data_IF_873938536316
#
_entry.id   IF_873938536316
#
_cell.length_a   1.000
_cell.length_b   1.000
_cell.length_c   1.000
_cell.angle_alpha   90.00
_cell.angle_beta   90.00
_cell.angle_gamma   90.00
#
_symmetry.space_group_name_H-M   'P 1'
#
loop_
_entity.id
_entity.type
_entity.pdbx_description
1 polymer ?
#
# COMPACT_ATOMS: atom_id res chain seq x y z
N UNK A 1 27.01 -9.51 -16.79
CA UNK A 1 26.15 -8.37 -16.81
C UNK A 1 26.39 -8.02 -18.06
N UNK A 2 25.66 -7.45 -19.15
CA UNK A 2 25.99 -6.96 -19.99
C UNK A 2 25.92 -5.37 -20.22
N UNK A 3 27.05 -4.74 -20.13
CA UNK A 3 27.00 -3.39 -19.94
C UNK A 3 26.05 -2.54 -21.03
N UNK A 4 24.96 -2.17 -20.41
CA UNK A 4 24.52 -0.80 -21.43
C UNK A 4 24.82 0.49 -21.03
N UNK A 5 24.92 1.24 -21.97
CA UNK A 5 25.37 2.47 -21.56
C UNK A 5 23.97 3.40 -22.59
N UNK A 6 23.55 4.03 -21.26
CA UNK A 6 22.16 5.07 -21.70
C UNK A 6 22.02 6.34 -21.65
N UNK A 7 22.31 7.30 -22.16
CA UNK A 7 22.89 8.76 -22.61
C UNK A 7 21.33 9.01 -21.82
N UNK A 8 20.64 9.24 -20.38
CA UNK A 8 20.04 9.65 -19.90
C UNK A 8 20.14 11.85 -20.08
N UNK A 9 19.23 12.27 -20.38
CA UNK A 9 19.26 13.80 -20.00
C UNK A 9 17.92 14.42 -19.49
N UNK A 10 18.85 14.49 -17.85
CA UNK A 10 18.22 15.90 -16.72
C UNK A 10 18.16 16.89 -16.46
N UNK A 11 17.16 17.14 -16.36
CA UNK A 11 16.88 19.00 -16.10
C UNK A 11 18.27 19.52 -15.01
N UNK A 12 18.89 20.43 -15.09
CA UNK A 12 20.25 20.66 -14.63
C UNK A 12 20.18 20.64 -12.99
N UNK A 13 18.68 20.84 -12.18
CA UNK A 13 18.15 21.01 -11.26
C UNK A 13 18.30 19.68 -10.47
N UNK A 14 17.53 18.61 -10.90
CA UNK A 14 17.29 17.44 -10.50
C UNK A 14 18.95 16.75 -10.90
N UNK A 15 19.94 17.42 -11.77
CA UNK A 15 20.96 16.58 -11.39
C UNK A 15 22.12 16.91 -10.50
N UNK A 16 21.72 17.97 -10.07
CA UNK A 16 22.68 18.24 -8.94
C UNK A 16 21.65 17.50 -7.76
N UNK A 17 20.70 17.63 -7.66
CA UNK A 17 19.90 17.30 -6.52
C UNK A 17 20.20 15.51 -6.13
N UNK A 18 19.74 14.96 -7.24
CA UNK A 18 20.45 13.01 -7.35
C UNK A 18 22.08 12.73 -6.96
N UNK A 19 22.83 13.96 -7.74
CA UNK A 19 24.25 14.43 -6.99
C UNK A 19 24.64 13.79 -5.74
N UNK A 20 23.64 15.14 -5.12
CA UNK A 20 23.72 15.28 -3.18
C UNK A 20 23.05 13.58 -2.90
N UNK A 21 22.00 13.39 -3.08
CA UNK A 21 21.71 12.25 -2.23
C UNK A 21 22.30 10.74 -2.88
N UNK A 22 23.13 10.81 -4.06
CA UNK A 22 24.11 9.78 -4.56
C UNK A 22 24.99 9.79 -3.76
N UNK A 23 25.58 10.81 -3.01
CA UNK A 23 26.72 10.97 -2.09
C UNK A 23 26.25 10.94 -0.96
N UNK A 24 25.36 11.46 -0.26
CA UNK A 24 24.33 11.00 0.80
C UNK A 24 24.43 9.46 1.19
N UNK A 25 23.87 8.39 -0.12
CA UNK A 25 23.78 7.08 0.17
C UNK A 25 25.01 6.16 -0.01
N UNK A 26 26.51 6.94 -0.73
CA UNK A 26 27.60 6.18 -0.69
C UNK A 26 27.27 5.56 -1.79
N UNK A 27 26.80 6.22 -3.07
CA UNK A 27 26.43 5.28 -4.34
C UNK A 27 26.69 6.33 -5.21
N UNK A 28 26.51 5.45 -6.53
CA UNK A 28 27.06 6.15 -7.99
C UNK A 28 25.83 6.53 -8.42
N UNK A 29 25.59 7.69 -8.99
CA UNK A 29 24.45 7.99 -9.84
C UNK A 29 23.72 7.10 -10.31
N UNK A 30 24.64 6.33 -11.20
CA UNK A 30 23.84 5.23 -12.37
C UNK A 30 23.41 4.13 -11.59
N UNK A 31 23.91 3.60 -10.20
CA UNK A 31 23.14 2.85 -9.34
C UNK A 31 22.13 3.34 -8.96
N UNK A 32 22.35 4.78 -7.97
CA UNK A 32 21.32 5.09 -7.74
C UNK A 32 19.14 5.25 -8.61
N UNK A 33 20.00 5.78 -9.96
CA UNK A 33 19.30 5.63 -10.86
C UNK A 33 18.08 4.67 -11.46
N UNK A 34 19.29 3.72 -11.33
CA UNK A 34 18.64 2.31 -11.56
C UNK A 34 17.63 1.84 -10.48
N UNK A 35 17.90 1.88 -9.33
CA UNK A 35 17.48 1.77 -7.98
C UNK A 35 16.24 2.55 -8.27
N UNK A 36 16.41 3.91 -8.45
CA UNK A 36 15.14 4.52 -8.66
C UNK A 36 14.10 4.13 -9.62
N UNK A 37 14.69 4.25 -10.84
CA UNK A 37 13.38 2.86 -11.92
C UNK A 37 13.40 1.83 -11.38
N UNK A 38 13.53 0.64 -10.73
CA UNK A 38 13.24 -0.22 -10.46
C UNK A 38 12.42 -0.14 -9.25
N UNK A 39 12.35 0.99 -8.10
CA UNK A 39 11.18 1.19 -7.28
C UNK A 39 9.98 1.98 -7.88
N UNK A 40 10.53 2.74 -8.86
CA UNK A 40 9.15 3.43 -8.71
C UNK A 40 8.31 2.69 -10.00
N UNK A 41 9.30 1.12 -11.02
CA UNK A 41 7.98 0.39 -11.77
C UNK A 41 7.76 -0.74 -10.87
N UNK A 42 7.87 -1.10 -9.29
CA UNK A 42 7.32 -1.86 -8.41
C UNK A 42 6.47 -1.24 -7.98
N UNK A 43 6.51 0.02 -7.50
CA UNK A 43 5.03 1.03 -6.49
C UNK A 43 3.98 1.14 -8.26
N UNK A 44 4.23 1.51 -9.23
CA UNK A 44 3.59 1.22 -10.35
C UNK A 44 2.78 -0.38 -10.87
N UNK A 45 3.61 -1.28 -10.61
CA UNK A 45 2.73 -2.89 -10.78
C UNK A 45 2.04 -3.00 -9.49
N UNK A 46 2.60 -2.40 -8.46
CA UNK A 46 1.57 -2.93 -7.08
C UNK A 46 -0.08 -2.18 -7.05
N UNK A 47 -0.10 -0.83 -7.78
CA UNK A 47 -0.69 -0.44 -7.70
C UNK A 47 -1.69 -1.26 -8.55
N UNK A 48 -1.57 -1.44 -9.41
CA UNK A 48 -1.91 -1.93 -10.82
C UNK A 48 -2.93 -3.05 -10.41
N UNK A 49 -1.18 -3.89 -9.87
CA UNK A 49 -2.06 -5.91 -8.99
C UNK A 49 -3.56 -5.48 -8.39
N UNK A 50 -3.30 -4.63 -7.48
CA UNK A 50 -4.43 -4.12 -5.98
C UNK A 50 -5.57 -3.46 -6.97
N UNK A 51 -5.37 -2.95 -7.81
CA UNK A 51 -6.42 -2.53 -8.73
C UNK A 51 -7.44 -3.42 -9.02
N UNK A 52 -6.34 -4.64 -10.12
CA UNK A 52 -7.18 -5.66 -10.68
C UNK A 52 -7.35 -6.93 -8.98
N UNK A 53 -6.65 -6.64 -8.43
CA UNK A 53 -7.13 -7.66 -7.63
C UNK A 53 -8.95 -7.55 -6.49
N UNK A 54 -8.80 -5.93 -6.64
CA UNK A 54 -10.06 -5.23 -5.87
C UNK A 54 -11.04 -5.39 -6.90
N UNK A 55 -11.02 -5.14 -8.01
CA UNK A 55 -12.28 -5.60 -9.00
C UNK A 55 -12.70 -6.52 -8.89
N UNK A 56 -12.16 -7.76 -8.56
CA UNK A 56 -12.41 -9.24 -8.34
C UNK A 56 -12.99 -9.27 -7.12
N UNK A 57 -12.75 -8.30 -6.14
CA UNK A 57 -13.18 -9.15 -4.75
C UNK A 57 -14.86 -8.80 -4.81
N UNK A 58 -15.15 -9.93 -3.46
CA UNK A 58 -16.60 -10.07 -3.24
C UNK A 58 -16.58 -9.62 -1.89
N UNK A 59 -16.72 -8.14 -1.62
CA UNK A 59 -16.86 -7.25 -0.60
C UNK A 59 -17.65 -7.50 0.31
N UNK A 60 -19.13 -7.75 0.19
CA UNK A 60 -20.06 -8.34 0.82
C UNK A 60 -19.69 -9.95 1.88
N UNK A 61 -19.16 -10.75 0.21
CA UNK A 61 -18.73 -12.25 0.73
C UNK A 61 -17.59 -12.48 1.72
N UNK A 62 -16.48 -11.30 1.93
CA UNK A 62 -15.28 -11.33 3.34
C UNK A 62 -15.83 -10.67 4.10
N UNK A 63 -17.03 -9.76 4.29
CA UNK A 63 -17.27 -9.49 5.24
C UNK A 63 -18.50 -10.57 6.28
N UNK A 64 -19.10 -11.00 5.56
CA UNK A 64 -19.34 -12.40 5.79
C UNK A 64 -18.88 -13.22 6.67
N UNK A 65 -17.70 -13.29 5.71
CA UNK A 65 -16.68 -14.49 6.80
C UNK A 65 -16.52 -13.63 7.79
N UNK A 66 -15.73 -12.68 7.32
CA UNK A 66 -15.62 -11.71 9.01
C UNK A 66 -16.60 -11.53 9.98
N UNK A 67 -17.72 -11.61 9.87
CA UNK A 67 -18.71 -11.33 10.98
C UNK A 67 -18.82 -13.44 11.44
N UNK A 68 -18.41 -14.24 10.88
CA UNK A 68 -18.22 -15.44 11.61
C UNK A 68 -17.32 -15.81 12.88
N UNK A 69 -16.29 -15.03 12.27
CA UNK A 69 -15.09 -15.04 12.58
C UNK A 69 -14.63 -15.11 14.83
N UNK A 70 -14.85 -15.43 15.16
CA UNK A 70 -14.95 -15.19 16.89
C UNK A 70 -16.52 -15.06 17.01
N UNK A 71 -17.07 -15.52 16.33
CA UNK A 71 -19.12 -15.33 16.55
C UNK A 71 -18.75 -15.97 18.28
N UNK A 72 -19.78 -15.20 19.03
CA UNK A 72 -19.54 -16.00 20.20
C UNK A 72 -18.68 -16.42 21.38
N UNK A 73 -17.47 -15.82 20.72
CA UNK A 73 -16.32 -16.08 21.87
C UNK A 73 -15.50 -14.46 22.55
N UNK A 74 -15.21 -14.75 23.63
CA UNK A 74 -15.42 -13.35 24.35
C UNK A 74 -13.85 -12.69 23.33
N UNK A 75 -13.40 -11.35 23.38
CA UNK A 75 -12.52 -10.22 23.08
C UNK A 75 -11.19 -11.45 23.98
N UNK A 76 -10.28 -11.54 23.54
CA UNK A 76 -8.65 -11.96 24.35
C UNK A 76 -8.47 -10.44 25.47
N UNK A 77 -8.07 -10.88 26.22
CA UNK A 77 -7.52 -10.00 26.90
C UNK A 77 -6.63 -8.63 26.69
N UNK A 78 -7.11 -7.45 26.63
CA UNK A 78 -6.60 -6.30 25.66
C UNK A 78 -7.28 -6.00 24.92
N UNK A 79 -7.84 -6.81 23.94
CA UNK A 79 -8.51 -7.01 23.02
C UNK A 79 -10.37 -5.87 23.06
N UNK A 80 -10.22 -5.88 24.34
CA UNK A 80 -11.58 -5.19 25.00
C UNK A 80 -12.35 -4.08 23.90
N UNK A 81 -13.23 -3.47 23.56
CA UNK A 81 -13.47 -2.67 23.02
C UNK A 81 -13.62 -1.62 24.01
N UNK A 82 -13.13 -0.05 24.05
CA UNK A 82 -13.59 1.01 24.68
C UNK A 82 -14.87 1.62 25.61
N UNK A 83 -15.30 1.53 26.68
CA UNK A 83 -16.65 1.71 26.98
C UNK A 83 -17.06 2.90 26.51
N UNK A 84 -18.38 2.67 26.14
CA UNK A 84 -18.83 3.82 24.62
C UNK A 84 -18.88 3.14 23.11
N UNK A 85 -17.87 2.35 22.79
CA UNK A 85 -17.79 2.22 21.66
C UNK A 85 -18.76 1.13 21.04
N UNK A 86 -19.61 0.76 21.43
CA UNK A 86 -20.41 -0.72 20.83
C UNK A 86 -21.95 -0.02 20.77
N UNK A 87 -22.10 1.16 20.80
CA UNK A 87 -23.71 2.09 20.50
C UNK A 87 -24.43 2.13 19.36
N UNK A 88 -23.02 2.50 17.93
CA UNK A 88 -23.37 3.34 17.29
C UNK A 88 -23.52 1.69 15.68
N UNK A 89 -22.82 0.69 15.94
CA UNK A 89 -23.67 -0.42 15.17
C UNK A 89 -24.99 -1.11 15.07
N UNK A 90 -25.44 -1.01 16.03
CA UNK A 90 -27.04 -1.51 15.75
C UNK A 90 -27.90 -0.37 14.84
N UNK A 91 -27.87 1.00 14.67
CA UNK A 91 -28.26 1.66 13.74
C UNK A 91 -28.06 1.08 12.55
N UNK A 92 -27.54 0.75 11.80
CA UNK A 92 -26.73 0.86 10.36
C UNK A 92 -27.71 -0.28 9.62
N UNK A 93 -27.79 -1.66 10.50
CA UNK A 93 -28.90 -2.44 9.94
C UNK A 93 -30.21 -2.09 9.95
N UNK A 94 -30.34 -1.03 9.83
CA UNK A 94 -32.24 -0.95 9.87
C UNK A 94 -32.61 0.31 8.51
N UNK A 95 -31.34 0.56 8.04
CA UNK A 95 -31.55 1.81 6.45
C UNK A 95 -31.26 1.11 4.79
N UNK A 96 -31.41 -0.55 4.98
CA UNK A 96 -31.74 -0.82 3.43
C UNK A 96 -33.17 -1.40 3.28
N UNK A 97 -34.09 -1.35 3.70
CA UNK A 97 -35.11 -2.05 2.34
C UNK A 97 -36.11 -0.51 2.39
N UNK A 98 -35.99 -0.62 1.15
CA UNK A 98 -37.06 0.64 0.67
C UNK A 98 -36.46 -0.04 -1.20
#
# INVERSE_FOLDING_TARGET
>A
MRKSNFALRLQPSLLEELRGVAEAEDTTLNQFINIAVAEKLAALRTEAYFRKRAARADVPAALKVLDRLGAGKRPLPGDEMPVGAQKKRGARKRRTNE
#
